data_IF_832551653697
#
_entry.id   IF_832551653697
#
_cell.length_a   1.000
_cell.length_b   1.000
_cell.length_c   1.000
_cell.angle_alpha   90.00
_cell.angle_beta   90.00
_cell.angle_gamma   90.00
#
_symmetry.space_group_name_H-M   'P 1'
#
loop_
_entity.id
_entity.type
_entity.pdbx_description
1 polymer ?
#
# COMPACT_ATOMS: atom_id res chain seq x y z
N UNK A 1 17.57 27.51 -7.43
CA UNK A 1 17.85 26.51 -8.60
C UNK A 1 16.93 26.92 -10.25
N UNK A 2 15.82 26.91 -9.74
CA UNK A 2 14.91 27.02 -10.93
C UNK A 2 14.23 28.72 -11.05
N UNK A 3 14.47 29.48 -10.07
CA UNK A 3 13.66 31.08 -10.09
C UNK A 3 12.26 30.61 -10.22
N UNK A 4 11.64 29.70 -9.95
CA UNK A 4 10.09 29.63 -10.03
C UNK A 4 8.95 30.36 -9.27
N UNK A 5 8.20 31.26 -10.07
CA UNK A 5 7.50 32.31 -9.20
C UNK A 5 7.11 32.04 -8.15
N UNK A 6 6.37 30.99 -8.21
CA UNK A 6 5.33 30.12 -7.12
C UNK A 6 4.91 28.90 -7.09
N UNK A 7 5.18 28.11 -6.36
CA UNK A 7 4.79 27.07 -5.30
C UNK A 7 3.21 26.62 -4.85
N UNK A 8 2.77 25.74 -5.73
CA UNK A 8 1.28 25.62 -4.62
C UNK A 8 1.45 23.93 -4.30
N UNK A 9 0.95 23.74 -3.18
CA UNK A 9 0.40 22.44 -2.76
C UNK A 9 -1.23 22.40 -2.55
N UNK A 10 -1.86 21.34 -3.53
CA UNK A 10 -2.77 21.07 -3.67
C UNK A 10 -3.54 20.34 -2.71
N UNK A 11 -4.19 20.25 -1.67
CA UNK A 11 -4.90 19.93 -0.59
C UNK A 11 -5.95 18.72 -0.68
N UNK A 12 -6.20 17.72 -0.47
CA UNK A 12 -6.80 16.59 -0.38
C UNK A 12 -7.10 15.75 -1.57
N UNK A 13 -5.87 15.79 -2.18
CA UNK A 13 -5.70 15.06 -3.58
C UNK A 13 -6.35 15.75 -4.83
N UNK A 14 -7.28 15.32 -5.58
CA UNK A 14 -7.97 15.47 -7.04
C UNK A 14 -8.76 16.37 -6.47
N UNK A 15 -9.69 16.34 -5.65
CA UNK A 15 -10.83 17.29 -5.05
C UNK A 15 -10.39 18.95 -4.94
N UNK A 16 -8.98 18.70 -4.47
CA UNK A 16 -8.61 19.80 -3.65
C UNK A 16 -8.33 20.50 -4.94
N UNK A 17 -7.82 20.47 -6.25
CA UNK A 17 -8.24 21.45 -7.58
C UNK A 17 -8.87 22.24 -7.80
N UNK A 18 -10.63 21.86 -7.77
CA UNK A 18 -11.92 22.69 -7.66
C UNK A 18 -12.53 22.90 -6.27
N UNK A 19 -12.00 22.55 -4.82
CA UNK A 19 -12.28 23.19 -3.97
C UNK A 19 -11.53 24.43 -3.72
N UNK A 20 -10.62 24.86 -4.47
CA UNK A 20 -9.94 25.89 -4.20
C UNK A 20 -8.98 25.68 -3.15
N UNK A 21 -8.60 25.08 -2.37
CA UNK A 21 -7.91 24.64 -1.13
C UNK A 21 -6.24 24.71 -1.47
N UNK A 22 -5.72 25.77 -1.67
CA UNK A 22 -4.17 25.36 -1.80
C UNK A 22 -3.12 26.35 -0.85
N UNK A 23 -2.28 25.46 -0.66
CA UNK A 23 -1.08 26.23 0.43
C UNK A 23 -0.22 26.49 -0.96
N UNK A 24 0.42 27.94 -0.38
CA UNK A 24 1.73 28.34 -0.84
C UNK A 24 2.93 27.91 -0.27
N UNK A 25 3.58 26.99 -0.93
CA UNK A 25 4.91 26.42 -0.49
C UNK A 25 6.34 27.85 -0.49
N UNK A 26 6.08 27.41 0.47
CA UNK A 26 7.83 28.12 0.85
C UNK A 26 9.49 27.19 1.81
N UNK A 27 10.56 27.45 1.54
CA UNK A 27 11.35 26.90 2.18
C UNK A 27 10.97 27.22 3.74
N UNK A 28 10.15 28.41 4.42
CA UNK A 28 9.69 27.89 5.46
C UNK A 28 8.91 27.13 6.02
N UNK A 29 8.26 26.52 4.98
CA UNK A 29 6.73 26.16 4.94
C UNK A 29 7.34 24.42 5.43
N UNK A 30 8.11 24.40 4.04
CA UNK A 30 8.66 23.01 4.03
C UNK A 30 9.70 22.28 4.98
N UNK A 31 10.50 23.18 5.05
CA UNK A 31 11.52 22.86 6.13
C UNK A 31 11.45 21.78 6.73
N UNK A 32 10.53 21.34 7.21
CA UNK A 32 10.66 19.91 8.84
C UNK A 32 9.70 19.02 8.11
N UNK A 33 9.32 19.43 7.03
CA UNK A 33 8.37 17.99 6.43
C UNK A 33 8.63 17.12 6.19
N UNK A 34 9.78 16.89 5.97
CA UNK A 34 10.96 15.50 5.68
C UNK A 34 10.77 14.37 6.80
N UNK A 35 10.61 15.14 8.24
CA UNK A 35 10.99 14.73 9.33
C UNK A 35 9.70 13.71 9.41
N UNK A 36 8.41 13.98 9.45
CA UNK A 36 7.18 13.43 9.74
C UNK A 36 6.51 12.35 8.80
N UNK A 37 5.85 11.64 8.98
CA UNK A 37 5.04 10.92 7.99
C UNK A 37 3.99 11.47 7.73
N UNK A 38 2.80 11.02 6.78
CA UNK A 38 1.87 11.36 5.64
C UNK A 38 2.57 12.38 4.71
N UNK A 39 1.37 13.09 4.36
CA UNK A 39 1.58 14.38 3.88
C UNK A 39 1.04 15.85 4.46
N UNK A 40 2.13 16.77 4.17
CA UNK A 40 1.14 18.40 4.79
C UNK A 40 0.06 18.69 4.02
N UNK A 41 -0.59 18.02 2.88
CA UNK A 41 -1.34 18.27 1.80
C UNK A 41 -2.68 17.71 2.39
N UNK A 42 -2.62 16.72 3.30
CA UNK A 42 -3.70 15.66 3.03
C UNK A 42 -3.63 14.45 1.82
N UNK A 43 -4.75 13.70 1.69
CA UNK A 43 -5.03 12.79 0.58
C UNK A 43 -6.18 12.43 0.78
N UNK A 44 -6.50 11.69 -0.69
CA UNK A 44 -8.06 11.64 -0.77
C UNK A 44 -8.29 10.22 -1.92
N UNK A 45 -9.07 9.81 -1.53
CA UNK A 45 -9.37 8.22 -2.64
C UNK A 45 -10.45 9.29 -3.53
N UNK A 46 -10.53 8.74 -4.87
CA UNK A 46 -11.40 9.23 -5.78
C UNK A 46 -11.25 10.36 -5.67
N UNK A 47 -12.39 11.15 -6.74
CA UNK A 47 -12.83 12.77 -6.65
C UNK A 47 -11.66 13.16 -7.87
N UNK A 48 -11.42 12.42 -9.00
CA UNK A 48 -10.82 12.55 -10.42
C UNK A 48 -12.20 13.19 -11.28
N UNK A 49 -11.81 14.20 -11.78
CA UNK A 49 -12.45 14.93 -12.70
C UNK A 49 -11.90 15.84 -13.72
N UNK A 50 -11.58 14.99 -14.92
CA UNK A 50 -9.85 15.68 -15.87
C UNK A 50 -10.74 16.96 -16.18
N UNK A 51 -11.86 17.29 -16.13
CA UNK A 51 -12.09 19.16 -16.55
C UNK A 51 -11.96 19.75 -15.84
N UNK A 52 -12.33 19.86 -14.37
CA UNK A 52 -12.41 20.67 -13.34
C UNK A 52 -10.83 20.83 -12.88
N UNK A 53 -10.06 19.24 -13.01
CA UNK A 53 -8.69 19.59 -12.69
C UNK A 53 -8.19 20.41 -13.75
N UNK A 54 -8.10 20.17 -14.83
CA UNK A 54 -7.55 21.10 -16.16
C UNK A 54 -7.81 22.24 -15.97
N UNK A 55 -9.28 22.66 -15.55
CA UNK A 55 -9.74 24.03 -16.06
C UNK A 55 -9.12 24.71 -14.27
N UNK A 56 -8.78 24.10 -13.64
CA UNK A 56 -8.28 24.68 -12.37
C UNK A 56 -6.36 25.21 -12.41
N UNK A 57 -5.85 23.99 -13.27
CA UNK A 57 -4.76 24.53 -14.02
C UNK A 57 -4.83 25.74 -14.66
N UNK A 58 -5.72 26.03 -15.25
CA UNK A 58 -5.51 26.91 -16.72
C UNK A 58 -5.65 28.25 -15.81
N UNK A 59 -6.95 28.31 -14.89
CA UNK A 59 -7.40 29.48 -14.18
C UNK A 59 -6.05 29.94 -13.43
N UNK A 60 -5.49 29.04 -12.60
CA UNK A 60 -4.38 29.74 -12.24
C UNK A 60 -2.61 30.06 -12.75
N UNK A 61 -2.94 29.78 -13.78
CA UNK A 61 -2.06 29.73 -14.87
C UNK A 61 -0.92 28.90 -14.36
N UNK A 62 -1.10 27.81 -13.80
CA UNK A 62 0.03 26.72 -13.53
C UNK A 62 0.42 26.06 -14.93
N UNK A 63 2.18 26.22 -14.97
CA UNK A 63 2.78 25.31 -15.97
C UNK A 63 3.21 24.12 -15.59
N UNK A 64 3.42 23.79 -14.72
CA UNK A 64 3.87 22.45 -14.14
C UNK A 64 2.78 21.72 -13.27
N UNK A 65 2.74 20.70 -13.42
CA UNK A 65 1.84 19.71 -12.05
C UNK A 65 2.91 18.49 -12.09
N UNK A 66 2.29 18.28 -10.77
CA UNK A 66 3.07 17.12 -9.81
C UNK A 66 2.50 16.32 -9.54
N UNK A 67 2.27 15.03 -10.06
CA UNK A 67 0.94 14.23 -9.30
C UNK A 67 1.76 13.35 -8.63
N UNK A 68 1.68 13.07 -7.47
CA UNK A 68 2.08 11.99 -6.48
C UNK A 68 1.28 11.06 -6.13
N UNK A 69 1.33 9.46 -6.78
CA UNK A 69 0.30 8.12 -6.32
C UNK A 69 0.83 7.32 -7.04
N UNK A 70 -0.18 6.10 -6.52
CA UNK A 70 -0.12 4.98 -6.64
C UNK A 70 -0.39 4.59 -8.16
N UNK A 71 -0.53 3.37 -8.81
CA UNK A 71 -1.41 3.21 -10.36
C UNK A 71 -2.09 3.44 -10.39
N UNK A 72 -3.66 3.79 -10.32
CA UNK A 72 -3.99 4.72 -10.26
C UNK A 72 -4.34 5.96 -10.21
N UNK A 73 -3.53 6.94 -9.30
CA UNK A 73 -3.18 8.19 -10.10
C UNK A 73 -2.31 8.05 -10.87
N UNK A 74 -1.76 7.25 -11.50
CA UNK A 74 -0.55 7.64 -12.59
C UNK A 74 -1.66 7.63 -13.89
N UNK A 75 -2.58 6.53 -13.78
CA UNK A 75 -3.44 6.57 -15.13
C UNK A 75 -4.33 7.71 -15.40
N UNK A 76 -5.23 8.13 -13.91
CA UNK A 76 -5.25 9.57 -14.20
C UNK A 76 -4.68 10.16 -14.50
N UNK A 77 -3.61 10.56 -13.86
CA UNK A 77 -2.51 11.72 -14.45
C UNK A 77 -2.27 11.67 -15.51
N UNK A 78 -2.33 10.57 -16.34
CA UNK A 78 -2.24 10.41 -17.97
C UNK A 78 -3.57 11.00 -18.63
N UNK A 79 -4.55 10.67 -17.79
CA UNK A 79 -5.92 11.48 -18.36
C UNK A 79 -5.86 13.23 -18.74
N UNK A 80 -5.36 13.84 -17.27
CA UNK A 80 -4.73 14.67 -17.01
C UNK A 80 -4.05 15.55 -18.31
N UNK A 81 -3.20 14.98 -18.36
CA UNK A 81 -2.19 15.05 -19.96
C UNK A 81 -2.75 14.95 -21.07
N UNK A 82 -3.69 14.16 -21.48
CA UNK A 82 -4.60 14.00 -22.56
C UNK A 82 -4.81 15.48 -22.87
N UNK A 83 -5.91 15.90 -21.76
CA UNK A 83 -6.40 16.82 -21.77
C UNK A 83 -5.78 18.22 -22.05
N UNK A 84 -5.03 18.19 -21.70
CA UNK A 84 -3.81 19.72 -21.25
C UNK A 84 -3.36 19.32 -22.93
N UNK A 85 -3.05 18.19 -23.55
CA UNK A 85 -2.36 18.42 -24.98
C UNK A 85 -3.98 18.62 -25.51
N UNK A 86 -4.95 18.22 -25.21
CA UNK A 86 -6.06 18.69 -25.93
C UNK A 86 -6.62 19.83 -26.36
N UNK A 87 -5.81 20.49 -25.36
CA UNK A 87 -6.61 21.85 -25.11
C UNK A 87 -5.41 23.15 -25.50
N UNK A 88 -4.48 22.15 -25.82
CA UNK A 88 -2.85 23.17 -26.48
C UNK A 88 -2.52 23.82 -25.70
N UNK A 89 -2.44 23.56 -23.93
CA UNK A 89 -2.00 24.18 -23.05
C UNK A 89 -0.29 24.60 -23.03
N UNK A 90 0.28 24.81 -22.63
CA UNK A 90 1.88 24.85 -22.44
C UNK A 90 1.98 24.41 -20.83
N UNK A 91 1.14 23.40 -20.71
CA UNK A 91 1.74 22.38 -18.74
C UNK A 91 2.23 21.47 -18.71
N UNK A 92 3.38 21.14 -18.74
CA UNK A 92 3.60 19.75 -18.44
C UNK A 92 3.12 19.21 -17.40
N UNK A 93 2.88 18.16 -17.52
CA UNK A 93 2.45 17.19 -16.34
C UNK A 93 3.00 16.10 -15.72
N UNK A 94 3.85 15.74 -14.82
CA UNK A 94 4.76 14.74 -14.23
C UNK A 94 4.11 14.01 -13.28
N UNK A 95 4.08 12.80 -13.76
CA UNK A 95 3.88 11.55 -12.40
C UNK A 95 4.73 11.14 -11.64
N UNK A 96 4.42 11.15 -10.32
CA UNK A 96 5.51 10.57 -9.54
C UNK A 96 5.06 9.30 -8.35
N UNK A 97 5.21 8.31 -8.61
CA UNK A 97 5.00 6.57 -8.75
C UNK A 97 4.91 6.86 -6.99
N UNK A 98 4.39 6.51 -6.47
CA UNK A 98 4.44 6.15 -5.01
C UNK A 98 3.38 5.25 -4.46
N UNK A 99 3.82 3.82 -4.51
CA UNK A 99 3.34 2.55 -3.77
C UNK A 99 4.13 1.88 -2.98
N UNK A 100 3.55 1.81 -1.45
CA UNK A 100 4.71 1.03 -0.30
C UNK A 100 4.88 -0.52 -0.74
N UNK A 101 3.68 -1.00 -1.79
CA UNK A 101 3.74 -2.47 -1.85
C UNK A 101 4.79 -2.88 -3.37
N UNK A 102 5.66 -1.68 -3.61
CA UNK A 102 6.30 -2.05 -4.76
C UNK A 102 6.16 -2.59 -6.00
N UNK A 103 4.89 -2.25 -6.47
CA UNK A 103 4.13 -2.53 -7.37
C UNK A 103 4.03 -2.65 -8.85
N UNK A 104 4.45 -1.08 -8.88
CA UNK A 104 4.51 -0.36 -10.33
C UNK A 104 5.75 -1.17 -10.93
N UNK A 105 4.99 -1.55 -12.53
CA UNK A 105 5.42 -1.84 -13.58
C UNK A 105 6.95 -0.79 -14.31
N UNK A 106 7.89 -1.23 -14.54
CA UNK A 106 8.68 -0.38 -15.25
C UNK A 106 10.37 0.43 -14.23
N UNK A 107 9.67 0.38 -12.61
CA UNK A 107 10.52 0.87 -11.50
C UNK A 107 10.75 -0.42 -10.24
N UNK A 108 12.30 -0.44 -10.51
CA UNK A 108 12.38 -1.63 -9.16
C UNK A 108 12.06 -1.39 -7.91
N UNK A 109 11.99 0.15 -7.47
CA UNK A 109 11.89 0.46 -6.43
C UNK A 109 11.18 1.64 -6.33
N UNK A 110 9.77 1.65 -5.32
CA UNK A 110 9.04 2.75 -5.08
C UNK A 110 9.52 4.06 -3.55
N UNK A 111 9.13 4.51 -3.54
CA UNK A 111 9.11 5.75 -2.52
C UNK A 111 8.19 5.09 -1.48
N UNK A 112 8.97 4.65 0.01
CA UNK A 112 8.45 4.02 1.07
C UNK A 112 8.44 2.79 1.15
N UNK A 113 9.08 2.09 0.19
CA UNK A 113 9.24 0.42 0.56
C UNK A 113 9.94 0.03 1.11
N UNK A 114 11.09 0.54 1.13
CA UNK A 114 12.09 0.20 2.13
C UNK A 114 12.09 0.16 3.76
N UNK A 115 11.18 1.85 4.24
CA UNK A 115 10.80 2.23 5.42
C UNK A 115 9.46 0.93 5.82
N UNK A 116 9.10 0.49 4.80
CA UNK A 116 7.63 -0.51 5.01
C UNK A 116 8.01 -1.94 5.27
N UNK A 117 9.61 -2.53 5.05
CA UNK A 117 9.96 -3.65 5.02
C UNK A 117 10.31 -3.46 6.57
N UNK A 118 11.06 -2.21 7.24
CA UNK A 118 12.01 -1.98 8.15
C UNK A 118 10.94 -1.85 9.25
N UNK A 119 9.48 -1.76 9.23
CA UNK A 119 8.68 -1.12 9.82
C UNK A 119 8.07 -3.11 10.38
N UNK A 120 7.88 -3.02 8.95
CA UNK A 120 7.40 -4.95 9.24
C UNK A 120 8.43 -5.80 10.38
N UNK A 121 9.21 -5.52 10.12
CA UNK A 121 10.21 -6.64 10.56
C UNK A 121 10.40 -6.32 11.83
N UNK A 122 9.94 -5.52 12.50
CA UNK A 122 9.81 -4.75 13.36
C UNK A 122 8.65 -4.83 14.60
N UNK A 123 7.36 -5.12 13.64
CA UNK A 123 5.97 -5.82 13.60
C UNK A 123 6.66 -7.60 14.01
N UNK A 124 7.37 -7.95 13.31
CA UNK A 124 8.21 -9.54 13.13
C UNK A 124 8.31 -9.93 14.60
N UNK A 125 9.37 -8.92 15.18
CA UNK A 125 10.00 -9.22 16.34
C UNK A 125 9.53 -9.56 17.19
N UNK A 126 8.33 -8.08 17.03
CA UNK A 126 7.51 -8.12 18.39
C UNK A 126 6.74 -9.44 18.69
N UNK A 127 5.98 -9.67 17.00
CA UNK A 127 5.35 -11.19 17.07
C UNK A 127 6.13 -12.37 17.75
N UNK A 128 7.10 -12.60 17.55
CA UNK A 128 8.28 -13.35 18.07
C UNK A 128 8.24 -13.69 19.22
N UNK A 129 9.04 -12.51 19.87
CA UNK A 129 9.20 -12.42 20.98
C UNK A 129 7.47 -13.01 22.33
N UNK A 130 6.20 -12.56 21.39
CA UNK A 130 5.18 -12.61 22.48
C UNK A 130 4.97 -14.61 22.06
N UNK A 131 5.11 -14.61 21.02
CA UNK A 131 5.01 -16.44 20.42
C UNK A 131 5.94 -17.30 20.79
N UNK A 132 7.46 -16.85 21.60
CA UNK A 132 8.20 -17.64 21.90
C UNK A 132 7.84 -18.17 23.68
N UNK A 133 6.71 -16.79 24.23
CA UNK A 133 7.33 -16.66 25.45
C UNK A 133 5.84 -17.47 26.46
N UNK A 134 5.09 -17.93 25.17
CA UNK A 134 3.78 -18.78 25.66
C UNK A 134 4.29 -20.05 24.75
N UNK A 135 3.86 -21.25 25.40
CA UNK A 135 3.56 -22.82 25.42
C UNK A 135 2.55 -22.60 23.98
N UNK A 136 3.26 -23.33 22.72
CA UNK A 136 2.63 -23.53 21.50
C UNK A 136 2.18 -21.76 20.78
N UNK A 137 2.90 -21.08 21.19
CA UNK A 137 2.50 -19.66 20.71
C UNK A 137 2.38 -19.40 19.35
N UNK A 138 1.62 -18.58 18.96
CA UNK A 138 1.51 -18.51 17.78
C UNK A 138 1.45 -16.99 17.20
N UNK A 139 2.09 -16.20 16.49
CA UNK A 139 1.92 -14.66 16.47
C UNK A 139 1.80 -14.59 15.09
N UNK A 140 0.83 -14.21 14.70
CA UNK A 140 0.27 -13.40 13.21
C UNK A 140 0.35 -12.08 12.87
N UNK A 141 1.24 -11.74 12.06
CA UNK A 141 1.52 -10.62 11.81
C UNK A 141 0.31 -10.39 10.37
N UNK A 142 -0.06 -9.44 10.01
CA UNK A 142 -0.91 -9.05 9.09
C UNK A 142 0.17 -7.76 8.58
N UNK A 143 0.45 -7.87 7.49
CA UNK A 143 1.11 -6.68 6.56
C UNK A 143 0.81 -6.01 5.38
N UNK A 144 1.46 -5.15 4.47
CA UNK A 144 0.62 -4.88 3.60
C UNK A 144 0.84 -5.66 2.27
N UNK A 145 0.23 -5.40 1.26
CA UNK A 145 0.18 -6.55 0.15
C UNK A 145 -0.97 -6.69 -0.71
N UNK A 146 -1.83 -5.91 -1.17
CA UNK A 146 -2.88 -6.44 -1.64
C UNK A 146 -3.11 -6.96 -2.67
N UNK A 147 -2.07 -6.66 -3.72
CA UNK A 147 -1.95 -7.79 -5.16
C UNK A 147 -0.75 -8.20 -4.94
N UNK A 148 0.19 -7.89 -4.19
CA UNK A 148 1.59 -8.31 -4.38
C UNK A 148 2.42 -8.47 -3.09
N UNK A 149 3.30 -9.39 -2.44
CA UNK A 149 3.15 -9.80 -1.19
C UNK A 149 5.37 -9.89 -1.29
N UNK A 150 5.10 -8.48 -2.14
CA UNK A 150 6.31 -7.75 -1.59
C UNK A 150 7.13 -7.50 -0.22
N UNK A 151 6.30 -6.45 0.39
CA UNK A 151 6.75 -6.42 1.65
C UNK A 151 6.72 -7.61 2.44
N UNK A 152 6.03 -8.35 2.49
CA UNK A 152 6.07 -9.53 3.22
C UNK A 152 6.83 -10.47 3.07
N UNK A 153 6.76 -10.82 1.61
CA UNK A 153 8.69 -11.45 1.33
C UNK A 153 9.40 -10.93 1.94
N UNK A 154 10.01 -9.62 1.68
CA UNK A 154 11.01 -9.07 2.08
C UNK A 154 11.06 -8.95 3.53
N UNK A 155 10.34 -8.75 4.34
CA UNK A 155 10.36 -8.64 5.55
C UNK A 155 10.81 -10.17 6.20
N UNK A 156 10.07 -11.29 5.58
CA UNK A 156 9.78 -12.66 5.75
C UNK A 156 11.45 -12.81 5.93
N UNK A 157 12.32 -12.77 4.56
CA UNK A 157 13.78 -13.23 3.78
C UNK A 157 14.67 -12.62 5.25
N UNK A 158 14.05 -11.28 5.54
CA UNK A 158 15.24 -10.09 6.44
C UNK A 158 14.84 -10.31 7.99
N UNK A 159 13.97 -11.28 8.25
CA UNK A 159 13.73 -11.63 9.59
C UNK A 159 14.06 -12.73 9.52
N UNK A 160 14.66 -13.67 10.58
CA UNK A 160 15.22 -15.31 10.57
C UNK A 160 13.94 -16.02 11.71
N UNK A 161 12.87 -15.11 11.85
CA UNK A 161 12.04 -16.03 12.70
C UNK A 161 10.55 -15.97 12.58
N UNK A 162 10.52 -15.94 11.14
CA UNK A 162 9.03 -16.22 9.99
C UNK A 162 9.07 -17.55 10.00
N UNK A 163 8.27 -18.41 10.34
CA UNK A 163 8.24 -20.06 10.07
C UNK A 163 7.14 -20.36 8.69
N UNK A 164 6.46 -19.22 8.56
CA UNK A 164 5.31 -19.38 7.44
C UNK A 164 5.15 -17.91 6.69
N UNK A 165 4.95 -17.29 5.39
CA UNK A 165 4.75 -16.27 4.61
C UNK A 165 3.78 -16.66 3.76
N UNK A 166 2.49 -16.02 3.86
CA UNK A 166 1.47 -16.12 3.30
C UNK A 166 0.97 -15.06 2.42
N UNK A 167 1.33 -15.06 1.06
CA UNK A 167 1.32 -13.82 -0.31
C UNK A 167 0.14 -14.02 -1.31
N UNK A 168 -0.40 -12.81 -1.64
CA UNK A 168 -1.64 -13.12 -2.62
C UNK A 168 -0.78 -14.07 -4.10
N UNK A 169 0.10 -13.91 -4.42
CA UNK A 169 1.03 -14.87 -5.59
C UNK A 169 0.91 -16.33 -5.21
N UNK A 170 1.08 -16.78 -3.85
CA UNK A 170 1.13 -18.34 -3.85
C UNK A 170 0.05 -18.49 -2.81
N UNK A 171 -1.12 -19.40 -3.90
CA UNK A 171 -2.51 -19.51 -2.81
C UNK A 171 -2.31 -21.05 -1.72
N UNK A 172 -2.75 -20.97 -0.87
CA UNK A 172 -3.04 -22.04 -0.23
C UNK A 172 -3.90 -22.41 0.33
N UNK A 173 -3.93 -23.81 1.52
CA UNK A 173 -5.24 -23.96 1.73
C UNK A 173 -4.79 -24.41 3.58
N UNK A 174 -6.50 -24.17 3.91
CA UNK A 174 -6.39 -24.58 5.15
C UNK A 174 -6.13 -25.62 5.98
N UNK A 175 -7.20 -26.79 5.48
CA UNK A 175 -7.31 -28.25 5.69
C UNK A 175 -6.73 -29.51 4.92
N UNK A 176 -6.13 -30.62 5.33
CA UNK A 176 -5.67 -31.75 4.91
C UNK A 176 -4.33 -32.03 5.11
N UNK A 177 -3.92 -32.79 3.93
CA UNK A 177 -2.37 -32.97 3.87
C UNK A 177 -1.86 -31.72 3.52
N UNK A 178 -0.48 -30.93 4.00
CA UNK A 178 -0.14 -30.41 3.19
C UNK A 178 -0.64 -28.80 3.34
N UNK A 179 -1.92 -28.75 4.03
CA UNK A 179 -2.25 -27.34 4.48
C UNK A 179 -2.15 -26.92 5.83
N UNK A 180 -2.31 -25.21 5.49
CA UNK A 180 -1.90 -24.65 6.69
C UNK A 180 -1.82 -24.65 7.80
N UNK A 181 -3.27 -25.87 8.33
CA UNK A 181 -3.16 -26.06 9.97
C UNK A 181 -2.29 -27.61 10.42
N UNK A 182 -2.43 -28.50 9.33
CA UNK A 182 -1.23 -29.36 9.21
C UNK A 182 0.47 -28.69 9.71
N UNK A 183 0.37 -27.72 8.64
CA UNK A 183 1.87 -27.17 8.96
C UNK A 183 1.75 -26.51 10.16
N UNK A 184 0.60 -25.99 10.96
CA UNK A 184 1.00 -25.20 12.62
C UNK A 184 1.38 -26.24 13.27
N UNK A 185 0.29 -27.61 13.38
CA UNK A 185 0.42 -28.62 13.91
C UNK A 185 1.46 -29.02 14.12
N UNK A 186 2.40 -29.55 13.37
CA UNK A 186 3.77 -29.93 12.99
C UNK A 186 4.89 -29.01 13.63
N UNK A 187 4.97 -27.57 13.26
CA UNK A 187 5.69 -26.58 13.66
C UNK A 187 5.54 -26.72 15.43
N UNK A 188 4.28 -26.59 15.89
CA UNK A 188 4.24 -26.26 17.17
C UNK A 188 5.33 -28.05 17.79
N UNK A 189 5.02 -28.79 17.38
CA UNK A 189 5.33 -29.93 17.81
C UNK A 189 6.22 -29.65 17.93
N UNK A 190 7.54 -28.82 16.98
CA UNK A 190 8.91 -28.97 16.76
C UNK A 190 10.04 -28.05 16.98
N UNK A 191 8.78 -26.84 17.39
CA UNK A 191 9.50 -25.91 17.86
C UNK A 191 8.38 -25.31 19.07
N UNK A 192 7.74 -25.69 19.75
CA UNK A 192 6.90 -25.15 20.71
C UNK A 192 5.98 -23.71 20.42
N UNK A 193 6.51 -23.09 19.64
CA UNK A 193 6.30 -21.81 18.74
C UNK A 193 6.01 -21.85 17.60
N UNK A 194 5.36 -20.54 16.36
CA UNK A 194 5.18 -20.10 15.22
C UNK A 194 4.69 -18.81 14.90
N UNK A 195 5.41 -18.53 13.99
CA UNK A 195 5.33 -16.92 13.40
C UNK A 195 5.12 -17.39 12.45
N UNK A 196 3.55 -16.58 11.63
CA UNK A 196 2.99 -16.20 10.64
C UNK A 196 3.21 -14.65 10.09
N UNK A 197 3.36 -14.64 8.92
CA UNK A 197 3.39 -13.37 8.11
C UNK A 197 2.70 -13.69 7.03
N UNK A 198 1.16 -12.45 7.03
CA UNK A 198 -0.07 -12.82 6.05
C UNK A 198 0.67 -11.46 5.30
N UNK A 199 0.33 -11.38 4.10
CA UNK A 199 0.02 -10.11 3.25
C UNK A 199 -1.59 -9.81 2.83
N UNK A 200 -2.37 -8.89 3.54
CA UNK A 200 -3.76 -8.54 3.19
C UNK A 200 -4.43 -9.02 2.38
N UNK A 201 -3.52 -9.29 0.91
CA UNK A 201 -4.53 -9.63 -0.18
C UNK A 201 -4.77 -10.87 -0.07
N UNK A 202 -3.83 -11.91 0.71
CA UNK A 202 -3.71 -13.62 0.55
C UNK A 202 -4.60 -13.92 1.71
N UNK A 203 -6.04 -14.98 0.59
CA UNK A 203 -6.61 -16.07 1.63
C UNK A 203 -8.00 -15.07 0.95
N UNK A 204 -8.00 -14.16 0.39
CA UNK A 204 -9.29 -13.39 -0.11
C UNK A 204 -10.56 -14.10 -0.47
N UNK A 205 -10.01 -15.49 -0.77
CA UNK A 205 -11.23 -16.39 -1.78
C UNK A 205 -11.69 -17.08 -0.38
N UNK A 206 -11.20 -16.84 1.02
CA UNK A 206 -11.72 -17.65 2.11
C UNK A 206 -12.57 -16.80 2.53
N UNK A 207 -12.62 -15.69 2.19
CA UNK A 207 -13.27 -14.14 3.20
C UNK A 207 -14.64 -13.92 2.28
N UNK A 208 -14.33 -13.85 0.83
CA UNK A 208 -15.47 -13.20 -0.16
C UNK A 208 -15.96 -14.24 -1.23
N UNK A 209 -15.82 -15.94 -0.72
CA UNK A 209 -16.50 -16.39 -1.50
C UNK A 209 -16.10 -16.26 -3.90
N UNK A 210 -15.15 -14.91 -3.73
CA UNK A 210 -14.31 -14.73 -5.41
C UNK A 210 -12.74 -14.88 -5.14
N UNK A 211 -13.10 -15.39 -6.05
CA UNK A 211 -11.39 -15.62 -6.79
C UNK A 211 -10.60 -14.24 -6.69
N UNK A 212 -9.10 -14.38 -5.88
CA UNK A 212 -8.64 -13.12 -5.92
C UNK A 212 -8.43 -11.93 -7.37
N UNK A 213 -8.75 -11.38 -6.73
CA UNK A 213 -8.67 -9.75 -7.84
C UNK A 213 -7.20 -9.90 -8.92
N UNK A 214 -7.29 -10.55 -9.38
CA UNK A 214 -6.23 -10.32 -10.52
C UNK A 214 -5.47 -9.61 -11.26
N UNK A 215 -6.50 -8.38 -11.70
CA UNK A 215 -6.55 -7.43 -12.84
C UNK A 215 -6.63 -5.85 -11.78
N UNK A 216 -5.60 -5.44 -11.63
CA UNK A 216 -5.21 -3.81 -10.61
C UNK A 216 -6.27 -3.40 -11.93
N UNK A 217 -7.03 -3.20 -12.90
CA UNK A 217 -7.34 -2.30 -14.16
C UNK A 217 -8.95 -2.02 -13.68
N UNK A 218 -9.55 -3.67 -12.69
CA UNK A 218 -10.91 -3.97 -12.59
C UNK A 218 -11.35 -3.13 -11.29
N UNK A 219 -10.07 -2.86 -9.97
CA UNK A 219 -10.56 -2.63 -9.16
C UNK A 219 -10.09 -1.31 -8.82
N UNK A 220 -11.78 -0.80 -8.28
CA UNK A 220 -11.69 0.68 -7.72
C UNK A 220 -10.80 0.52 -6.42
N UNK A 221 -9.75 1.59 -5.95
CA UNK A 221 -8.57 1.38 -4.76
C UNK A 221 -10.07 2.01 -3.63
N UNK A 222 -11.13 1.86 -3.90
CA UNK A 222 -12.06 1.93 -2.79
C UNK A 222 -12.88 0.76 -2.29
N UNK A 223 -12.11 -0.52 -3.09
CA UNK A 223 -13.04 -2.07 -2.60
C UNK A 223 -11.96 -2.23 -1.16
N UNK A 224 -12.89 -2.03 0.02
CA UNK A 224 -12.18 -3.01 0.58
C UNK A 224 -11.93 -4.34 0.91
N UNK A 225 -10.90 -4.88 0.70
CA UNK A 225 -10.51 -6.28 1.42
C UNK A 225 -11.08 -6.55 3.10
N UNK A 226 -11.84 -7.71 2.85
CA UNK A 226 -12.48 -8.03 4.56
C UNK A 226 -10.88 -8.75 4.94
N UNK A 227 -10.65 -8.55 6.25
CA UNK A 227 -9.57 -8.69 6.78
C UNK A 227 -9.31 -9.88 7.19
N UNK A 228 -8.18 -10.25 6.85
CA UNK A 228 -7.54 -11.44 6.51
C UNK A 228 -7.01 -11.88 8.18
N UNK A 229 -6.35 -10.84 9.12
CA UNK A 229 -5.72 -11.31 9.47
C UNK A 229 -6.19 -12.02 11.31
N UNK A 230 -7.63 -10.95 11.70
CA UNK A 230 -8.61 -11.61 12.75
C UNK A 230 -9.27 -13.20 12.31
N UNK A 231 -9.63 -13.17 10.96
CA UNK A 231 -9.84 -14.34 10.08
C UNK A 231 -9.10 -15.76 10.27
N UNK A 232 -7.74 -15.41 10.11
CA UNK A 232 -7.01 -16.60 10.08
C UNK A 232 -6.80 -16.80 11.69
N UNK A 233 -6.24 -15.61 12.46
CA UNK A 233 -6.06 -15.84 14.01
C UNK A 233 -7.98 -16.53 14.35
N UNK A 234 -8.71 -16.24 14.14
CA UNK A 234 -10.05 -16.94 14.43
C UNK A 234 -9.80 -18.28 14.43
N UNK A 235 -9.33 -18.54 12.89
CA UNK A 235 -9.77 -19.74 12.49
C UNK A 235 -8.51 -21.36 12.77
N UNK A 236 -7.75 -20.37 13.23
CA UNK A 236 -6.33 -21.11 14.00
C UNK A 236 -6.78 -21.16 15.27
N UNK A 237 -7.34 -20.90 15.76
CA UNK A 237 -7.95 -20.97 17.47
C UNK A 237 -9.15 -21.76 17.46
N UNK A 238 -9.86 -21.76 16.42
CA UNK A 238 -11.32 -22.75 16.40
C UNK A 238 -10.70 -23.91 16.08
N UNK A 239 -9.64 -24.46 15.56
CA UNK A 239 -9.03 -25.52 15.59
C UNK A 239 -7.98 -26.32 16.62
N UNK A 240 -7.32 -25.37 17.53
CA UNK A 240 -6.57 -25.90 18.43
C UNK A 240 -6.83 -25.74 19.52
N UNK A 241 -8.00 -24.70 19.71
CA UNK A 241 -9.03 -24.48 21.25
C UNK A 241 -10.13 -24.96 21.60
#
# INVERSE_FOLDING_TARGET
MYWVLRVLGIQGGYPGFYSRNTVPLTPKVVNDIHKRGGTIFGTSYGGHDTSKIVDSIEDRGINQVYILGGYGTQYEAAMVFEEVRRRGLKVAVVGIPKTIDNDIPVIDKSIGFDTAVEEAQRAISSAHVEAESAENGIGDVKLMGRYSGFIAMYATLASRDVDCCLIPESPFYMEGPGGLLDFIERRLKEKGHMVIVIAEGSGQEFLSGHPPIVNKQEASADQLLPDVGPWLSKKIKDHFC
#
